data_IF_463335587395
#
_entry.id   IF_463335587395
#
_cell.length_a   1.000
_cell.length_b   1.000
_cell.length_c   1.000
_cell.angle_alpha   90.00
_cell.angle_beta   90.00
_cell.angle_gamma   90.00
#
_symmetry.space_group_name_H-M   'P 1'
#
loop_
_entity.id
_entity.type
_entity.pdbx_description
1 polymer ?
#
# COMPACT_ATOMS: atom_id res chain seq x y z
N UNK A 1 2.79 -22.69 6.30
CA UNK A 1 1.43 -22.13 5.56
C UNK A 1 2.78 -20.77 4.65
N UNK A 2 2.42 -20.86 3.52
CA UNK A 2 3.25 -20.07 2.65
C UNK A 2 2.46 -18.89 1.78
N UNK A 3 3.09 -17.81 1.77
CA UNK A 3 2.54 -16.47 1.10
C UNK A 3 1.16 -16.89 -0.09
N UNK A 4 1.52 -17.71 -0.76
CA UNK A 4 -0.16 -18.10 -1.47
C UNK A 4 -0.98 -18.64 -1.07
N UNK A 5 -0.94 -18.71 0.37
CA UNK A 5 -1.84 -19.71 1.14
C UNK A 5 -3.08 -18.46 1.65
N UNK A 6 -2.07 -16.92 1.84
CA UNK A 6 -2.79 -16.11 2.26
C UNK A 6 -2.82 -14.78 1.84
N UNK A 7 -2.26 -14.45 0.56
CA UNK A 7 -2.30 -13.41 -0.22
C UNK A 7 -3.60 -13.28 -0.73
N UNK A 8 -3.45 -11.94 -0.66
CA UNK A 8 -4.84 -11.64 -1.80
C UNK A 8 -4.32 -11.25 -3.14
N UNK A 9 -5.13 -11.52 -4.11
CA UNK A 9 -4.76 -11.75 -5.18
C UNK A 9 -5.31 -10.70 -6.09
N UNK A 10 -5.60 -10.71 -7.35
CA UNK A 10 -5.83 -9.80 -8.04
C UNK A 10 -5.59 -8.46 -7.72
N UNK A 11 -4.96 -8.26 -7.27
CA UNK A 11 -3.91 -6.89 -7.41
C UNK A 11 -3.86 -5.50 -7.91
N UNK A 12 -4.82 -4.68 -7.56
CA UNK A 12 -4.54 -3.48 -8.05
C UNK A 12 -3.58 -2.79 -8.16
N UNK A 13 -2.89 -2.44 -9.30
CA UNK A 13 -1.66 -1.76 -9.43
C UNK A 13 -1.43 -0.50 -9.98
N UNK A 14 -0.81 0.07 -9.85
CA UNK A 14 -0.49 1.41 -10.69
C UNK A 14 0.82 1.50 -11.32
N UNK A 15 1.54 2.49 -12.34
CA UNK A 15 2.72 3.13 -12.64
C UNK A 15 3.38 3.99 -11.82
N UNK A 16 4.76 4.77 -12.32
CA UNK A 16 4.98 5.68 -12.02
C UNK A 16 4.73 6.86 -11.88
N UNK A 17 3.96 6.98 -13.03
CA UNK A 17 3.41 8.09 -14.08
C UNK A 17 2.13 8.26 -13.04
N UNK A 18 1.54 7.35 -12.84
CA UNK A 18 -0.46 7.50 -11.97
C UNK A 18 -0.05 8.51 -11.35
N UNK A 19 -1.21 9.89 -11.56
CA UNK A 19 -1.40 10.61 -10.36
C UNK A 19 -1.92 10.30 -9.18
N UNK A 20 -0.99 10.86 -7.91
CA UNK A 20 -2.06 10.53 -6.50
C UNK A 20 -3.44 10.56 -6.40
N UNK A 21 -4.30 11.54 -7.24
CA UNK A 21 -5.46 11.61 -7.48
C UNK A 21 -6.03 10.36 -7.45
N UNK A 22 -5.62 9.50 -8.74
CA UNK A 22 -6.40 8.48 -9.27
C UNK A 22 -5.76 7.13 -8.39
N UNK A 23 -4.76 7.31 -7.32
CA UNK A 23 -4.25 6.09 -6.49
C UNK A 23 -5.57 6.58 -5.70
N UNK A 24 -5.62 7.45 -4.75
CA UNK A 24 -6.60 7.99 -4.45
C UNK A 24 -8.25 7.21 -4.08
N UNK A 25 -8.68 7.44 -5.12
CA UNK A 25 -9.70 7.01 -5.87
C UNK A 25 -9.48 5.67 -5.78
N UNK A 26 -8.60 4.53 -6.34
CA UNK A 26 -8.34 3.83 -6.43
C UNK A 26 -8.56 2.86 -4.93
N UNK A 27 -7.60 3.36 -3.98
CA UNK A 27 -7.45 2.97 -2.62
C UNK A 27 -9.24 2.73 -2.20
N UNK A 28 -9.65 4.00 -2.21
CA UNK A 28 -11.25 4.13 -1.74
C UNK A 28 -12.46 2.87 -2.53
N UNK A 29 -12.49 3.14 -3.77
CA UNK A 29 -12.93 2.18 -4.61
C UNK A 29 -12.90 0.93 -4.62
N UNK A 30 -11.92 0.21 -4.34
CA UNK A 30 -11.35 -1.37 -3.65
C UNK A 30 -11.60 -1.39 -2.48
N UNK A 31 -11.50 -0.42 -1.46
CA UNK A 31 -11.27 -0.72 0.18
C UNK A 31 -9.83 -1.32 0.37
N UNK A 32 -8.88 -1.08 -0.23
CA UNK A 32 -7.58 -0.96 0.23
C UNK A 32 -6.85 0.14 0.44
N UNK A 33 -5.77 -0.50 0.87
CA UNK A 33 -4.79 0.61 1.97
C UNK A 33 -3.53 0.99 1.48
N UNK A 34 -3.39 0.23 0.38
CA UNK A 34 -2.06 0.42 -0.32
C UNK A 34 -1.84 -0.06 -1.90
N UNK A 35 -1.13 0.31 -2.85
CA UNK A 35 -1.34 -0.12 -3.99
C UNK A 35 0.28 -0.11 -4.43
N UNK A 36 1.01 -1.26 -5.16
CA UNK A 36 2.28 -1.51 -5.59
C UNK A 36 2.30 -0.86 -6.65
N UNK A 37 3.33 -0.23 -6.99
CA UNK A 37 3.81 0.31 -8.16
C UNK A 37 4.65 -0.48 -9.53
N UNK A 38 4.72 -0.45 -10.20
CA UNK A 38 4.90 -1.78 -11.34
C UNK A 38 5.29 -0.69 -12.67
N UNK A 39 6.59 -1.49 -12.85
CA UNK A 39 6.96 -0.93 -14.10
C UNK A 39 6.03 -1.48 -15.39
N UNK A 40 6.99 -1.24 -17.16
CA UNK A 40 6.22 -1.74 -18.11
C UNK A 40 6.40 -2.97 -18.01
N UNK A 41 6.94 -3.88 -17.07
CA UNK A 41 6.65 -5.79 -17.23
C UNK A 41 6.14 -6.29 -16.01
N UNK A 42 5.68 -5.34 -15.41
CA UNK A 42 4.90 -5.54 -14.22
C UNK A 42 5.85 -6.22 -13.15
N UNK A 43 6.89 -5.86 -12.97
CA UNK A 43 7.86 -5.90 -11.83
C UNK A 43 7.23 -4.82 -10.60
N UNK A 44 7.46 -5.04 -9.41
CA UNK A 44 7.20 -4.07 -8.37
C UNK A 44 8.27 -3.24 -8.40
N UNK A 45 8.29 -1.56 -8.04
CA UNK A 45 9.08 -1.02 -7.89
C UNK A 45 8.96 0.06 -7.11
N UNK A 46 7.80 -0.27 -6.14
CA UNK A 46 7.30 0.49 -4.56
C UNK A 46 5.82 0.34 -4.87
N UNK A 47 5.86 0.93 -3.20
CA UNK A 47 4.53 0.75 -2.63
C UNK A 47 4.17 2.09 -2.61
N UNK A 48 3.02 2.52 -2.84
CA UNK A 48 2.08 4.09 -2.32
C UNK A 48 0.93 3.32 -1.58
N UNK A 49 0.94 3.84 -0.28
CA UNK A 49 -0.23 3.85 0.83
C UNK A 49 -1.18 4.76 1.64
N UNK A 50 -1.86 4.54 1.80
CA UNK A 50 -2.57 5.95 2.41
C UNK A 50 -1.88 6.54 3.43
N UNK A 51 -1.04 6.53 4.22
CA UNK A 51 0.08 6.88 5.13
C UNK A 51 0.60 7.97 4.01
N UNK A 52 1.22 7.68 2.58
CA UNK A 52 1.98 8.38 1.73
C UNK A 52 1.10 9.15 1.27
N UNK A 53 -0.08 9.29 1.03
CA UNK A 53 -1.14 10.17 0.36
C UNK A 53 -1.19 11.48 1.56
N UNK A 54 -1.22 10.96 2.59
CA UNK A 54 -1.44 11.77 3.79
C UNK A 54 -0.36 13.03 4.30
N UNK A 55 1.37 12.06 3.65
CA UNK A 55 1.92 13.38 3.93
C UNK A 55 2.44 12.58 5.00
N UNK A 56 3.70 11.19 4.97
CA UNK A 56 4.31 10.82 6.49
C UNK A 56 5.69 11.13 6.70
N UNK A 57 6.02 12.18 5.20
CA UNK A 57 7.43 13.00 5.21
C UNK A 57 7.07 14.34 5.94
N UNK A 58 7.68 14.76 7.07
CA UNK A 58 6.95 15.66 7.85
C UNK A 58 7.39 17.45 6.95
N UNK A 59 8.57 16.84 6.20
CA UNK A 59 8.31 18.34 5.06
C UNK A 59 7.35 18.42 4.37
N UNK A 60 6.94 17.46 3.83
CA UNK A 60 5.58 17.36 2.84
C UNK A 60 4.27 17.76 3.90
N UNK A 61 4.23 16.94 5.06
CA UNK A 61 3.09 16.56 5.86
C UNK A 61 2.77 18.18 6.40
N UNK A 62 3.54 18.53 6.34
CA UNK A 62 3.49 20.39 7.03
C UNK A 62 2.92 21.31 6.01
N UNK A 63 4.17 21.22 4.67
CA UNK A 63 3.43 21.56 3.79
C UNK A 63 1.70 21.50 3.71
N UNK A 64 1.35 20.59 3.49
CA UNK A 64 -0.32 20.44 3.44
C UNK A 64 -0.93 20.34 4.20
N UNK A 65 -0.58 20.42 5.62
CA UNK A 65 -1.26 20.59 6.53
C UNK A 65 -1.54 22.35 6.74
N UNK A 66 -0.39 23.05 6.27
CA UNK A 66 -0.60 24.82 6.42
C UNK A 66 -1.23 25.26 5.28
N UNK A 67 -1.48 23.93 3.98
CA UNK A 67 -2.66 24.69 2.85
C UNK A 67 -4.02 24.53 3.42
N UNK A 68 -4.52 23.09 3.99
CA UNK A 68 -5.82 22.76 4.94
C UNK A 68 -6.13 23.53 5.68
N UNK A 69 -5.40 24.12 6.32
CA UNK A 69 -5.38 24.82 7.67
C UNK A 69 -5.75 26.20 6.76
N UNK A 70 -4.92 26.92 6.12
CA UNK A 70 -5.08 28.03 4.97
C UNK A 70 -6.44 28.32 4.51
N UNK A 71 -6.65 26.91 3.82
CA UNK A 71 -7.85 26.95 2.79
C UNK A 71 -9.32 26.58 3.95
N UNK A 72 -9.05 25.67 4.88
CA UNK A 72 -10.19 26.45 5.82
C UNK A 72 -10.56 27.17 6.61
N UNK A 73 -9.39 28.12 7.03
CA UNK A 73 -9.21 29.29 7.74
C UNK A 73 -9.94 30.45 6.96
N UNK A 74 -10.00 30.73 5.57
CA UNK A 74 -9.86 31.57 5.27
C UNK A 74 -11.65 31.61 4.39
N UNK A 75 -12.02 30.22 4.83
CA UNK A 75 -13.76 30.29 4.06
C UNK A 75 -14.37 30.74 2.74
N UNK A 76 -13.45 30.54 2.01
CA UNK A 76 -13.57 30.90 0.73
C UNK A 76 -13.81 29.87 0.07
N UNK A 77 -15.02 29.48 -1.09
CA UNK A 77 -14.58 28.62 -1.81
C UNK A 77 -13.52 28.27 -2.74
N UNK A 78 -12.74 27.49 -2.72
CA UNK A 78 -11.35 27.22 -3.52
C UNK A 78 -11.89 27.16 -5.04
N UNK A 79 -11.41 28.34 -5.23
CA UNK A 79 -11.14 28.58 -6.92
C UNK A 79 -10.95 27.07 -7.80
N UNK A 80 -11.80 27.28 -8.42
CA UNK A 80 -12.16 26.01 -9.63
C UNK A 80 -10.61 25.80 -10.40
N UNK A 81 -9.68 26.92 -10.50
CA UNK A 81 -8.86 27.20 -11.50
C UNK A 81 -7.28 26.95 -10.09
N UNK A 82 -7.98 27.07 -9.29
CA UNK A 82 -6.27 27.15 -8.02
C UNK A 82 -6.31 25.24 -7.91
N UNK A 83 -7.73 24.89 -7.66
CA UNK A 83 -7.40 23.36 -7.55
C UNK A 83 -7.25 22.62 -8.67
N UNK A 84 -8.13 23.35 -9.89
CA UNK A 84 -6.50 22.25 -10.77
C UNK A 84 -5.35 22.44 -11.13
N UNK A 85 -4.62 23.35 -10.89
CA UNK A 85 -3.57 24.06 -10.79
C UNK A 85 -2.89 23.10 -9.96
N UNK A 86 -3.42 22.99 -8.81
CA UNK A 86 -2.90 21.98 -7.78
C UNK A 86 -2.66 20.49 -8.36
N UNK A 87 -3.81 19.89 -8.93
CA UNK A 87 -4.22 18.69 -9.66
C UNK A 87 -3.00 18.65 -10.16
N UNK A 88 -2.95 19.44 -11.22
CA UNK A 88 -1.94 19.34 -12.24
C UNK A 88 -0.47 19.81 -11.81
N UNK A 89 -0.31 20.15 -10.82
CA UNK A 89 1.09 20.05 -10.32
C UNK A 89 1.45 19.03 -8.77
N UNK A 90 -0.26 18.11 -8.87
CA UNK A 90 0.52 16.90 -7.85
C UNK A 90 1.13 15.93 -8.14
N UNK A 91 2.11 15.80 -7.05
CA UNK A 91 3.13 14.55 -7.66
C UNK A 91 2.19 13.50 -8.22
N UNK A 92 3.16 12.52 -8.49
CA UNK A 92 2.51 10.97 -8.83
C UNK A 92 3.14 10.14 -8.15
N UNK A 93 2.70 8.61 -8.36
CA UNK A 93 3.08 7.53 -7.13
C UNK A 93 4.73 7.83 -7.64
N UNK A 94 5.25 7.94 -8.20
CA UNK A 94 7.12 8.10 -8.11
C UNK A 94 7.99 8.86 -7.28
N UNK A 95 6.60 10.10 -6.82
CA UNK A 95 6.93 10.98 -5.80
C UNK A 95 6.70 10.42 -4.89
N UNK A 96 5.53 9.84 -4.25
CA UNK A 96 4.71 9.45 -2.93
C UNK A 96 5.07 7.75 -2.73
N UNK A 97 5.77 7.27 -3.62
CA UNK A 97 5.80 6.06 -2.99
C UNK A 97 7.24 5.15 -2.15
N UNK A 98 7.46 4.46 -1.39
CA UNK A 98 8.49 3.80 -0.88
C UNK A 98 9.08 2.96 -1.72
N UNK A 99 10.38 3.46 -2.23
CA UNK A 99 10.86 2.35 -2.19
C UNK A 99 12.65 2.30 -1.89
N UNK A 100 13.19 1.47 -2.01
CA UNK A 100 13.12 -0.17 -2.59
C UNK A 100 11.68 -0.57 -2.27
N UNK A 101 11.47 -1.61 -2.79
CA UNK A 101 9.95 -2.54 -2.33
C UNK A 101 10.88 -3.49 -1.66
N UNK A 102 10.42 -4.03 -0.62
CA UNK A 102 10.63 -5.68 -0.36
C UNK A 102 9.17 -6.43 -0.97
N UNK A 103 9.84 -7.66 -1.52
CA UNK A 103 8.99 -8.57 -1.99
C UNK A 103 9.60 -9.87 -1.56
N UNK A 104 8.00 -10.56 -1.52
CA UNK A 104 8.41 -11.99 -1.21
C UNK A 104 8.28 -13.03 -2.63
N UNK A 105 8.69 -14.24 -2.60
CA UNK A 105 7.26 -15.24 -3.59
C UNK A 105 6.31 -15.82 -2.90
N UNK A 106 6.10 -16.69 -3.46
CA UNK A 106 4.38 -17.60 -3.69
C UNK A 106 4.77 -18.30 -2.22
N UNK A 107 6.03 -19.38 -2.57
CA UNK A 107 6.42 -20.20 -1.59
C UNK A 107 6.91 -19.55 -0.12
N UNK A 108 7.07 -18.17 -0.10
CA UNK A 108 7.78 -17.64 1.50
C UNK A 108 7.18 -17.86 2.48
N UNK A 109 7.35 -18.64 3.72
CA UNK A 109 6.75 -18.77 4.77
C UNK A 109 5.82 -17.61 5.54
N UNK A 110 5.12 -18.10 6.11
CA UNK A 110 4.26 -16.71 6.75
C UNK A 110 5.17 -15.94 7.86
N UNK A 111 6.37 -17.03 8.38
CA UNK A 111 7.33 -16.79 9.37
C UNK A 111 7.97 -15.60 9.02
N UNK A 112 8.56 -15.81 7.93
CA UNK A 112 9.29 -15.01 7.11
C UNK A 112 9.03 -14.11 6.98
N UNK A 113 7.48 -13.97 6.29
CA UNK A 113 6.92 -12.63 6.12
C UNK A 113 6.78 -11.59 7.42
N UNK A 114 6.52 -12.18 8.45
CA UNK A 114 6.53 -11.82 9.93
C UNK A 114 7.69 -11.17 10.57
N UNK A 115 9.10 -11.79 10.03
CA UNK A 115 10.19 -11.31 10.03
C UNK A 115 10.58 -9.69 9.18
N UNK A 116 9.94 -9.99 8.06
CA UNK A 116 10.33 -8.88 7.32
C UNK A 116 9.52 -7.76 7.40
N UNK A 117 8.20 -8.26 8.25
CA UNK A 117 7.55 -7.19 8.11
C UNK A 117 8.21 -6.15 9.24
N UNK A 118 8.65 -7.02 10.54
CA UNK A 118 8.84 -6.44 12.02
C UNK A 118 10.24 -5.95 11.67
N UNK A 119 11.19 -6.27 10.95
CA UNK A 119 12.28 -5.69 10.56
C UNK A 119 12.69 -4.38 10.08
N UNK A 120 11.45 -4.49 8.99
CA UNK A 120 11.46 -2.88 8.38
C UNK A 120 10.70 -2.01 8.49
N UNK A 121 9.81 -2.42 9.42
CA UNK A 121 8.54 -2.24 9.71
C UNK A 121 7.97 -1.47 8.89
N UNK A 122 7.76 -2.36 7.98
CA UNK A 122 6.64 -2.22 6.68
C UNK A 122 4.99 -3.32 7.49
N UNK A 123 4.27 -3.01 6.65
CA UNK A 123 2.82 -3.59 6.85
C UNK A 123 2.63 -5.00 5.84
N UNK A 124 2.79 -4.15 4.58
CA UNK A 124 2.29 -5.47 3.60
C UNK A 124 3.95 -5.39 2.91
N UNK A 125 3.68 -7.15 1.98
CA UNK A 125 4.32 -7.21 1.05
C UNK A 125 4.06 -7.25 -0.38
N UNK A 126 4.51 -7.24 -1.57
CA UNK A 126 3.99 -7.47 -2.68
C UNK A 126 4.53 -9.30 -2.79
N UNK A 127 3.50 -10.01 -3.35
CA UNK A 127 4.44 -11.47 -3.67
C UNK A 127 4.42 -11.65 -5.23
N UNK A 128 5.58 -12.06 -5.67
CA UNK A 128 6.12 -11.90 -7.00
C UNK A 128 6.13 -13.36 -7.26
N UNK A 129 5.97 -13.81 -8.53
CA UNK A 129 6.51 -14.49 -9.53
C UNK A 129 6.57 -14.40 -10.90
N UNK A 130 8.13 -14.84 -11.43
CA UNK A 130 8.89 -14.34 -12.56
C UNK A 130 8.24 -12.85 -12.49
N UNK A 131 9.41 -12.10 -11.94
CA UNK A 131 9.15 -10.76 -11.24
C UNK A 131 8.05 -10.10 -11.58
N UNK A 132 6.90 -10.58 -11.96
CA UNK A 132 5.53 -9.83 -11.52
C UNK A 132 4.75 -9.83 -10.62
N UNK A 133 4.32 -8.88 -9.69
CA UNK A 133 3.48 -8.76 -8.80
C UNK A 133 2.45 -9.57 -8.37
N UNK A 134 1.49 -10.78 -8.01
CA UNK A 134 0.93 -11.74 -8.02
C UNK A 134 0.02 -11.61 -6.76
N UNK A 135 0.32 -11.20 -6.03
CA UNK A 135 -0.59 -11.22 -4.45
C UNK A 135 0.35 -10.15 -3.77
N UNK A 136 -0.46 -9.79 -2.92
CA UNK A 136 0.35 -9.06 -1.65
C UNK A 136 -0.59 -9.33 -0.22
N UNK A 137 0.96 -9.66 0.90
CA UNK A 137 0.30 -10.24 1.86
C UNK A 137 0.17 -9.23 2.81
N UNK A 138 -0.14 -8.92 4.40
CA UNK A 138 -0.25 -7.80 4.62
C UNK A 138 -0.24 -8.25 6.32
N UNK A 139 -0.16 -7.89 7.31
CA UNK A 139 -0.18 -7.71 8.75
C UNK A 139 -1.46 -8.79 9.16
N UNK A 140 -2.64 -8.31 8.32
CA UNK A 140 -3.63 -8.38 8.92
C UNK A 140 -3.87 -9.89 8.34
N UNK A 141 -3.53 -9.99 7.03
CA UNK A 141 -3.84 -11.40 7.04
C UNK A 141 -2.69 -12.46 7.44
N UNK A 142 -1.69 -12.01 8.48
CA UNK A 142 -0.91 -12.77 9.05
C UNK A 142 -1.74 -13.27 9.99
N UNK A 143 -2.76 -11.91 10.63
CA UNK A 143 -3.43 -12.22 11.84
C UNK A 143 -4.37 -13.22 11.68
N UNK A 144 -5.04 -12.93 10.64
CA UNK A 144 -5.60 -14.16 10.38
C UNK A 144 -5.60 -15.47 10.07
N UNK A 145 -4.49 -15.69 9.37
CA UNK A 145 -3.54 -17.12 9.66
C UNK A 145 -3.79 -17.79 11.06
N UNK A 146 -3.12 -16.71 11.82
CA UNK A 146 -2.75 -17.27 13.21
C UNK A 146 -4.32 -17.94 13.69
N UNK A 147 -5.21 -17.23 13.61
CA UNK A 147 -6.97 -17.70 13.97
C UNK A 147 -7.14 -18.96 13.12
N UNK A 148 -7.04 -19.13 11.96
CA UNK A 148 -6.87 -20.17 11.14
C UNK A 148 -6.21 -21.47 11.51
N UNK A 149 -4.95 -21.38 12.41
CA UNK A 149 -4.00 -22.23 12.42
C UNK A 149 -4.41 -22.29 14.14
N UNK A 150 -4.70 -21.56 14.98
CA UNK A 150 -5.51 -21.82 16.70
C UNK A 150 -6.69 -22.82 16.62
N UNK A 151 -7.72 -22.74 15.43
CA UNK A 151 -8.98 -23.92 15.27
C UNK A 151 -8.46 -24.98 14.68
N UNK A 152 -7.33 -25.13 14.21
CA UNK A 152 -6.74 -26.27 13.42
C UNK A 152 -5.63 -27.16 14.66
N UNK A 153 -5.36 -26.68 15.20
CA UNK A 153 -4.91 -27.29 16.40
C UNK A 153 -5.70 -27.68 17.35
N UNK A 154 -6.66 -26.97 17.37
CA UNK A 154 -7.96 -27.58 18.73
C UNK A 154 -8.81 -29.05 18.54
N UNK A 155 -8.85 -28.79 16.70
CA UNK A 155 -9.66 -29.89 16.67
C UNK A 155 -8.65 -31.44 16.32
N UNK A 156 -7.20 -30.89 16.47
CA UNK A 156 -6.42 -32.30 16.67
C UNK A 156 -5.98 -32.66 17.69
N UNK A 157 -5.88 -31.92 18.30
CA UNK A 157 -6.05 -32.25 20.44
C UNK A 157 -7.39 -32.98 20.47
N UNK A 158 -7.87 -33.35 20.25
CA UNK A 158 -9.30 -33.17 20.73
C UNK A 158 -9.65 -35.17 20.54
N UNK A 159 -8.18 -35.54 20.96
CA UNK A 159 -8.55 -37.58 20.65
C UNK A 159 -7.72 -37.60 22.03
#
# INVERSE_FOLDING_TARGET
MIARDVMTRDVVSVTSDTPVRKIASLLVKNRISAVPVVDSSGAPIGIVSEGDLIGRKETEREARQDWWLTTLAEGEAVNPEFLASLILNYPTARDVMSAPVITVGEETSLAEIARLLTTHRIKRVPVVRDDRVVGIVSRADLVRALVVASHMSVLQGGM
#
